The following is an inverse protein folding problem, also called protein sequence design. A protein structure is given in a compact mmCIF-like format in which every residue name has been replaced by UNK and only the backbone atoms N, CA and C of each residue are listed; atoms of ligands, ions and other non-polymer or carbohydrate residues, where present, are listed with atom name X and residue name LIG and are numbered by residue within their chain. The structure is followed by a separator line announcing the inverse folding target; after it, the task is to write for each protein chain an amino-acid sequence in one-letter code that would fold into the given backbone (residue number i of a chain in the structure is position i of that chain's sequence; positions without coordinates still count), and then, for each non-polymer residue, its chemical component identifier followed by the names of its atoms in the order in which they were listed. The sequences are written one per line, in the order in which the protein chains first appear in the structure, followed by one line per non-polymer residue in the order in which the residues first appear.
data_IF_561290736043
#
_entry.id   IF_561290736043
#
_cell.length_a   1.000
_cell.length_b   1.000
_cell.length_c   1.000
_cell.angle_alpha   90.00
_cell.angle_beta   90.00
_cell.angle_gamma   90.00
#
_symmetry.space_group_name_H-M   'P 1'
#
loop_
_entity.id
_entity.type
_entity.pdbx_description
1 polymer ?
#
# COMPACT_ATOMS: atom_id res chain seq x y z
N UNK A 1 -2.26 15.85 17.04
CA UNK A 1 -1.71 15.65 16.11
C UNK A 1 -1.86 16.20 14.71
N UNK A 2 -0.89 16.76 13.62
CA UNK A 2 -1.18 17.46 12.58
C UNK A 2 -1.81 15.93 11.84
N UNK A 3 -2.81 16.40 11.03
CA UNK A 3 -3.22 15.62 9.99
C UNK A 3 -2.21 15.31 8.83
N UNK A 4 -2.77 14.24 7.94
CA UNK A 4 -1.75 13.44 6.90
C UNK A 4 -2.30 14.09 5.53
N UNK A 5 -1.49 14.37 4.87
CA UNK A 5 -1.96 14.39 3.12
C UNK A 5 -1.59 12.68 2.50
N UNK A 6 -2.13 12.24 1.94
CA UNK A 6 -2.25 10.61 1.40
C UNK A 6 -2.33 10.58 0.10
N UNK A 7 -1.39 9.77 -0.85
CA UNK A 7 -1.95 9.67 -2.23
C UNK A 7 -2.05 7.80 -1.95
N UNK A 8 -2.60 8.03 -2.98
CA UNK A 8 -2.75 6.22 -3.15
C UNK A 8 -2.42 6.07 -4.72
N UNK A 9 -1.15 5.36 -5.03
CA UNK A 9 -0.63 4.58 -6.42
C UNK A 9 -1.80 3.31 -6.69
N UNK A 10 -3.07 3.23 -7.84
CA UNK A 10 -3.58 2.21 -8.52
C UNK A 10 -4.94 2.51 -7.49
N UNK A 11 -5.60 2.42 -8.72
CA UNK A 11 -7.48 2.14 -8.08
C UNK A 11 -8.08 1.19 -8.56
N UNK A 12 -7.38 0.35 -8.56
CA UNK A 12 -7.97 -1.30 -8.17
C UNK A 12 -8.61 -1.96 -7.57
N UNK A 13 -8.48 -3.16 -6.94
CA UNK A 13 -9.23 -3.84 -5.84
C UNK A 13 -8.60 -3.10 -4.27
N UNK A 14 -7.66 -3.26 -4.44
CA UNK A 14 -7.06 -2.99 -3.11
C UNK A 14 -6.31 -1.71 -2.89
N UNK A 15 -6.01 -0.93 -4.47
CA UNK A 15 -6.46 0.55 -3.84
C UNK A 15 -7.69 1.32 -4.04
N UNK A 16 -8.99 0.75 -4.05
CA UNK A 16 -10.12 1.11 -3.74
C UNK A 16 -10.05 1.22 -2.24
N UNK A 17 -9.51 -0.28 -1.91
CA UNK A 17 -9.54 -0.15 -0.20
C UNK A 17 -9.18 0.81 0.70
N UNK A 18 -7.72 1.12 -0.22
CA UNK A 18 -6.94 2.27 0.50
C UNK A 18 -7.41 3.34 0.35
N UNK A 19 -8.14 4.19 -0.58
CA UNK A 19 -8.65 5.09 -1.03
C UNK A 19 -9.55 5.43 0.10
N UNK A 20 -10.77 4.29 -0.44
CA UNK A 20 -11.70 4.27 1.25
C UNK A 20 -11.33 4.23 2.78
N UNK A 21 -10.46 3.69 2.97
CA UNK A 21 -9.89 3.61 4.09
C UNK A 21 -9.71 4.86 4.55
N UNK A 22 -8.27 5.55 4.00
CA UNK A 22 -7.78 7.13 4.13
C UNK A 22 -9.36 7.76 4.37
N UNK A 23 -10.10 7.73 3.32
CA UNK A 23 -10.92 8.88 3.37
C UNK A 23 -12.18 8.80 4.50
N UNK A 24 -11.79 7.71 5.26
CA UNK A 24 -13.05 8.05 6.44
C UNK A 24 -12.04 7.92 7.42
N UNK A 25 -10.58 8.01 7.56
CA UNK A 25 -9.74 8.19 8.97
C UNK A 25 -9.46 9.97 9.33
N UNK A 26 -10.02 10.04 10.36
CA UNK A 26 -10.32 11.44 10.74
C UNK A 26 -8.66 11.97 11.09
N UNK A 27 -8.09 11.37 11.35
CA UNK A 27 -6.36 11.74 11.07
C UNK A 27 -5.73 12.10 9.66
N UNK A 28 -6.66 11.96 8.44
CA UNK A 28 -5.98 12.25 7.17
C UNK A 28 -7.19 13.98 6.99
N UNK A 29 -5.77 14.53 6.05
CA UNK A 29 -6.58 15.80 6.23
C UNK A 29 -6.70 16.24 4.50
N UNK A 30 -5.89 15.04 3.94
CA UNK A 30 -6.29 14.75 2.14
C UNK A 30 -6.19 13.37 1.67
N UNK A 31 -7.12 12.80 0.80
CA UNK A 31 -6.88 11.48 -0.47
C UNK A 31 -7.10 12.15 -1.72
N UNK A 32 -6.09 11.99 -2.17
CA UNK A 32 -5.86 11.59 -3.62
C UNK A 32 -5.13 10.78 -4.01
N UNK A 33 -5.26 9.89 -5.18
CA UNK A 33 -4.67 9.15 -6.11
C UNK A 33 -4.49 9.16 -7.33
N UNK A 34 -3.40 8.44 -8.03
CA UNK A 34 -3.48 8.10 -9.73
C UNK A 34 -3.48 6.81 -9.76
N UNK A 35 -4.08 6.64 -11.02
CA UNK A 35 -4.28 5.56 -11.83
C UNK A 35 -3.74 5.75 -13.50
N UNK A 36 -3.56 4.72 -14.19
CA UNK A 36 -2.70 4.86 -15.79
C UNK A 36 -4.24 4.54 -16.39
N UNK A 37 -5.35 3.85 -15.76
CA UNK A 37 -6.49 3.73 -16.31
C UNK A 37 -7.67 4.92 -16.11
N UNK A 38 -7.56 5.49 -17.49
CA UNK A 38 -8.79 6.56 -17.09
C UNK A 38 -10.18 6.23 -16.99
N UNK A 39 -10.69 4.90 -16.87
CA UNK A 39 -11.64 4.32 -16.80
C UNK A 39 -12.20 4.03 -15.00
N UNK A 40 -11.00 3.80 -14.55
CA UNK A 40 -10.82 3.03 -13.07
C UNK A 40 -10.73 5.04 -12.22
N UNK A 41 -9.84 5.38 -12.79
CA UNK A 41 -9.53 6.94 -12.42
C UNK A 41 -11.26 7.55 -12.05
N UNK A 42 -11.67 7.51 -13.06
CA UNK A 42 -13.29 8.15 -13.19
C UNK A 42 -13.87 7.56 -12.30
N UNK A 43 -14.70 6.21 -12.31
CA UNK A 43 -15.00 5.31 -11.34
C UNK A 43 -14.72 5.81 -9.92
N UNK A 44 -13.54 5.64 -9.72
CA UNK A 44 -12.88 6.07 -8.09
C UNK A 44 -13.47 7.60 -7.83
N UNK A 45 -12.56 8.85 -8.53
CA UNK A 45 -13.18 9.96 -8.51
C UNK A 45 -15.07 10.32 -8.38
N UNK A 46 -15.87 9.55 -8.62
CA UNK A 46 -17.47 9.73 -8.68
C UNK A 46 -17.32 8.69 -7.83
N UNK A 47 -16.62 7.78 -7.12
CA UNK A 47 -17.12 6.32 -6.28
C UNK A 47 -16.67 7.37 -4.62
N UNK A 48 -15.94 8.41 -4.81
CA UNK A 48 -15.23 8.64 -3.37
C UNK A 48 -15.38 9.99 -3.54
N UNK A 49 -15.41 10.56 -4.64
CA UNK A 49 -15.20 12.38 -4.47
C UNK A 49 -13.77 12.98 -4.27
N UNK A 50 -12.66 12.00 -4.66
CA UNK A 50 -11.42 12.48 -4.17
C UNK A 50 -10.90 12.98 -5.63
N UNK A 51 -9.49 13.46 -5.49
CA UNK A 51 -9.24 13.82 -7.36
C UNK A 51 -8.01 12.67 -7.78
N UNK A 52 -8.21 12.36 -8.51
CA UNK A 52 -7.76 11.78 -9.59
C UNK A 52 -6.29 12.30 -10.32
N UNK A 53 -5.32 11.56 -10.48
CA UNK A 53 -3.91 11.68 -11.34
C UNK A 53 -3.69 10.72 -11.95
N UNK A 54 -2.59 11.33 -13.35
CA UNK A 54 -2.35 10.05 -14.34
C UNK A 54 -0.67 9.47 -13.78
N UNK A 55 0.00 10.51 -13.12
CA UNK A 55 1.33 9.74 -12.58
C UNK A 55 1.16 9.83 -11.23
N UNK A 56 2.34 9.36 -10.35
CA UNK A 56 2.87 9.50 -9.28
C UNK A 56 3.37 10.94 -8.94
N UNK A 57 4.31 11.40 -10.04
CA UNK A 57 4.93 12.92 -9.66
C UNK A 57 3.77 13.79 -10.30
N UNK A 58 3.42 14.04 -10.39
CA UNK A 58 2.08 14.90 -11.09
C UNK A 58 1.15 14.85 -9.33
N UNK A 59 1.14 13.75 -9.11
CA UNK A 59 0.10 13.48 -7.78
C UNK A 59 1.14 14.30 -6.57
N UNK A 60 2.30 13.95 -6.54
CA UNK A 60 2.96 13.93 -5.03
C UNK A 60 3.33 15.89 -5.28
N UNK A 61 4.05 16.50 -6.93
CA UNK A 61 4.01 17.66 -6.75
C UNK A 61 2.98 18.92 -6.52
N UNK A 62 1.59 18.23 -7.17
CA UNK A 62 0.31 19.40 -6.90
C UNK A 62 0.12 19.28 -5.68
N UNK A 63 0.06 18.12 -5.03
CA UNK A 63 -0.39 18.05 -3.34
C UNK A 63 0.30 17.94 -2.10
N UNK A 64 1.77 18.07 -2.57
CA UNK A 64 2.57 18.43 -1.55
C UNK A 64 2.29 17.06 -0.16
N UNK A 65 2.42 15.97 -0.69
CA UNK A 65 1.93 14.70 -0.12
C UNK A 65 3.02 13.99 1.15
N UNK A 66 2.53 13.79 2.36
CA UNK A 66 3.51 13.48 3.84
C UNK A 66 3.38 12.01 2.87
N UNK A 67 2.51 11.23 2.79
CA UNK A 67 2.81 9.98 2.19
C UNK A 67 2.16 9.14 0.98
N UNK A 68 2.93 8.13 0.30
CA UNK A 68 1.90 7.55 -0.41
C UNK A 68 2.02 5.94 -0.71
N UNK A 69 0.89 5.42 -0.70
CA UNK A 69 0.78 4.00 -0.96
C UNK A 69 0.46 3.47 -2.32
N UNK A 70 1.27 2.49 -2.22
CA UNK A 70 1.31 1.65 -3.62
C UNK A 70 0.37 0.43 -3.42
N UNK A 71 -0.25 0.23 -4.34
CA UNK A 71 -1.49 -0.49 -4.38
C UNK A 71 -1.53 -0.72 -5.87
N UNK A 72 -0.88 -1.08 -6.81
CA UNK A 72 -0.86 -1.65 -7.88
C UNK A 72 -0.71 -3.48 -7.91
N UNK A 73 -0.77 -3.95 -9.31
CA UNK A 73 -0.18 -5.08 -9.69
C UNK A 73 1.07 -4.93 -9.17
N UNK A 74 1.34 -6.69 -9.03
CA UNK A 74 2.40 -7.03 -8.48
C UNK A 74 3.81 -6.77 -8.94
N UNK A 75 4.11 -6.49 -10.77
CA UNK A 75 4.93 -6.56 -11.58
C UNK A 75 5.09 -5.12 -11.36
N UNK A 76 4.04 -4.34 -11.06
CA UNK A 76 3.91 -2.95 -11.25
C UNK A 76 4.29 -2.00 -9.92
N UNK A 77 5.12 -2.83 -8.80
CA UNK A 77 5.22 -1.86 -7.13
C UNK A 77 6.67 -1.03 -7.84
N UNK A 78 7.46 -1.44 -8.30
CA UNK A 78 9.07 -0.90 -8.07
C UNK A 78 8.95 0.54 -8.83
N UNK A 79 8.33 0.64 -10.05
CA UNK A 79 8.79 2.01 -10.53
C UNK A 79 7.61 3.46 -9.65
N UNK A 80 6.83 2.93 -9.29
CA UNK A 80 6.01 3.90 -8.70
C UNK A 80 6.25 4.67 -6.96
N UNK A 81 6.73 3.52 -6.73
CA UNK A 81 7.68 3.76 -5.37
C UNK A 81 9.07 4.57 -5.40
N UNK A 82 9.55 4.43 -7.15
CA UNK A 82 11.01 5.00 -6.99
C UNK A 82 10.47 6.29 -7.31
N UNK A 83 9.49 6.62 -8.05
CA UNK A 83 8.42 8.07 -8.32
C UNK A 83 8.51 8.42 -6.92
N UNK A 84 7.64 7.97 -6.17
CA UNK A 84 7.31 8.68 -5.09
C UNK A 84 8.83 9.10 -4.34
N UNK A 85 9.87 8.20 -3.88
CA UNK A 85 10.91 8.66 -3.41
C UNK A 85 11.63 9.66 -3.48
N UNK A 86 11.62 9.67 -5.15
CA UNK A 86 12.19 10.63 -5.91
C UNK A 86 11.11 12.28 -5.93
N UNK A 87 10.01 12.16 -5.93
CA UNK A 87 9.27 13.36 -5.87
C UNK A 87 9.38 13.77 -3.89
N UNK A 88 10.06 12.80 -3.00
CA UNK A 88 10.48 13.68 -1.64
C UNK A 88 9.55 13.23 -0.63
N UNK A 89 8.84 11.98 -0.96
CA UNK A 89 7.62 11.78 0.72
C UNK A 89 8.27 11.57 1.33
N UNK A 90 7.90 11.60 2.53
CA UNK A 90 8.59 11.34 3.73
C UNK A 90 8.10 9.69 4.03
N UNK A 91 6.91 9.11 3.52
CA UNK A 91 6.40 7.34 4.30
C UNK A 91 6.33 6.60 2.72
N UNK A 92 6.23 6.00 3.15
CA UNK A 92 5.60 4.64 1.88
C UNK A 92 5.20 3.62 2.11
N UNK A 93 4.08 3.21 1.72
CA UNK A 93 3.19 2.18 2.42
C UNK A 93 3.28 1.25 0.87
N UNK A 94 4.06 -0.16 0.45
CA UNK A 94 3.99 -0.75 -0.32
C UNK A 94 3.22 -2.02 -0.16
N UNK A 95 2.27 -2.34 -1.36
CA UNK A 95 1.59 -3.56 -0.99
C UNK A 95 2.26 -4.85 -1.02
N UNK A 96 2.01 -6.28 -0.31
CA UNK A 96 3.41 -7.48 -0.76
C UNK A 96 2.99 -7.84 -2.46
N UNK A 97 3.84 -8.11 -2.91
CA UNK A 97 5.10 -8.35 -2.13
C UNK A 97 5.72 -6.67 -2.53
N UNK A 98 6.83 -5.88 -1.95
CA UNK A 98 7.36 -5.03 -1.90
C UNK A 98 8.23 -4.97 -3.23
N UNK A 99 8.87 -6.02 -3.97
CA UNK A 99 9.16 -5.95 -5.16
C UNK A 99 8.80 -7.65 -6.38
N UNK A 100 9.42 -7.53 -7.35
CA UNK A 100 9.51 -9.24 -7.76
C UNK A 100 10.93 -9.76 -7.52
N UNK A 101 12.21 -8.93 -7.12
CA UNK A 101 13.52 -9.51 -6.72
C UNK A 101 13.93 -9.19 -5.50
N UNK A 102 14.85 -9.90 -5.15
CA UNK A 102 15.58 -8.84 -3.72
C UNK A 102 16.69 -7.64 -4.38
N UNK A 103 16.92 -8.06 -5.91
CA UNK A 103 17.61 -6.37 -6.40
C UNK A 103 17.17 -5.36 -6.32
N UNK A 104 15.36 -5.52 -6.76
CA UNK A 104 14.75 -3.95 -6.60
C UNK A 104 14.40 -4.16 -5.09
N UNK A 105 14.24 -4.36 -4.69
CA UNK A 105 14.09 -4.55 -3.21
C UNK A 105 14.93 -3.99 -2.14
N UNK A 106 16.11 -4.40 -3.03
CA UNK A 106 17.79 -3.48 -2.20
C UNK A 106 18.15 -2.06 -2.95
N UNK A 107 17.49 -2.08 -4.07
CA UNK A 107 17.54 -1.32 -4.59
C UNK A 107 16.55 0.23 -4.57
N UNK A 108 15.22 0.07 -3.94
CA UNK A 108 14.75 0.68 -3.14
C UNK A 108 14.93 0.89 -1.46
N UNK A 109 15.80 0.13 -1.34
CA UNK A 109 15.74 0.32 0.21
C UNK A 109 17.16 1.43 0.38
N UNK A 110 18.14 1.21 -0.57
CA UNK A 110 18.90 2.10 -0.19
C UNK A 110 18.36 3.72 -1.10
N UNK A 111 17.98 4.00 -2.06
CA UNK A 111 17.00 4.96 -2.62
C UNK A 111 16.30 5.30 -1.38
N UNK A 112 15.94 4.85 -0.83
CA UNK A 112 14.72 5.08 0.88
C UNK A 112 15.64 6.04 2.11
N UNK A 113 16.66 5.32 1.72
CA UNK A 113 18.32 5.78 2.95
C UNK A 113 18.66 6.67 2.64
N UNK A 114 18.72 6.88 1.43
CA UNK A 114 19.37 8.52 0.57
C UNK A 114 18.46 9.60 0.73
N UNK A 115 17.35 9.58 0.58
CA UNK A 115 16.40 10.45 0.51
C UNK A 115 15.76 10.74 1.99
N UNK A 116 15.91 9.46 2.91
CA UNK A 116 15.26 9.84 4.08
C UNK A 116 14.07 9.28 4.42
N UNK A 117 13.61 8.44 3.58
CA UNK A 117 12.34 7.90 3.25
C UNK A 117 12.00 6.83 3.80
N UNK A 118 10.84 6.80 4.68
CA UNK A 118 10.71 5.50 5.58
C UNK A 118 9.45 4.46 4.64
N UNK A 119 9.89 3.17 4.35
CA UNK A 119 9.12 2.77 3.39
C UNK A 119 8.71 1.03 4.62
N UNK A 120 7.10 0.93 4.45
CA UNK A 120 6.58 -0.08 5.36
C UNK A 120 6.38 -0.93 4.05
N UNK A 121 5.93 -2.20 4.14
CA UNK A 121 4.99 -3.54 3.71
C UNK A 121 3.78 -3.74 4.25
N UNK A 122 2.69 -3.95 3.12
CA UNK A 122 1.69 -4.26 3.84
C UNK A 122 1.43 -6.00 4.39
N UNK A 123 1.96 -6.38 5.02
CA UNK A 123 1.45 -6.89 5.55
C UNK A 123 0.24 -7.53 6.12
N UNK A 124 -0.68 -7.19 6.09
CA UNK A 124 -1.66 -6.80 6.61
C UNK A 124 -2.35 -8.19 7.63
N UNK A 125 -2.02 -9.48 7.62
CA UNK A 125 -2.48 -10.28 8.57
C UNK A 125 -1.49 -9.95 9.57
N UNK A 126 -0.76 -9.00 9.73
CA UNK A 126 -0.25 -8.99 10.80
C UNK A 126 -1.02 -8.49 11.82
N UNK A 127 -1.62 -7.78 11.12
CA UNK A 127 -2.61 -6.58 12.09
C UNK A 127 -4.16 -7.52 12.46
N UNK A 128 -4.43 -8.58 11.61
CA UNK A 128 -5.41 -9.26 11.92
C UNK A 128 -5.68 -9.90 13.49
N UNK A 129 -6.99 -9.32 14.28
CA UNK A 129 -7.12 -9.77 15.26
C UNK A 129 -7.15 -10.94 15.81
N UNK A 130 -7.21 -12.08 14.62
CA UNK A 130 -7.67 -13.58 15.05
C UNK A 130 -5.93 -14.01 15.19
N UNK A 131 -5.24 -13.83 14.10
CA UNK A 131 -3.81 -13.75 14.43
C UNK A 131 -2.82 -13.42 15.72
N UNK A 132 -3.33 -12.04 15.78
CA UNK A 132 -2.68 -11.82 17.06
C UNK A 132 -3.09 -12.41 18.58
N UNK A 133 -4.39 -12.59 18.18
CA UNK A 133 -4.92 -13.54 19.68
C UNK A 133 -3.96 -14.60 19.52
N UNK A 134 -4.01 -15.46 18.77
CA UNK A 134 -3.23 -16.58 18.92
C UNK A 134 -2.09 -17.08 18.96
N UNK A 135 -1.09 -15.27 18.85
CA UNK A 135 0.46 -15.04 18.79
C UNK A 135 0.51 -14.87 20.37
N UNK A 136 -0.55 -13.60 21.04
CA UNK A 136 -0.50 -13.60 22.21
C UNK A 136 -0.36 -14.71 23.34
N UNK A 137 -1.42 -15.44 22.80
CA UNK A 137 -2.03 -16.84 23.47
C UNK A 137 -0.39 -17.52 23.76
N UNK A 138 -0.36 -17.80 22.69
CA UNK A 138 1.37 -18.06 22.29
C UNK A 138 2.31 -17.89 23.48
N UNK A 139 2.69 -16.54 23.38
CA UNK A 139 3.86 -15.61 23.99
C UNK A 139 3.32 -15.79 25.69
N UNK A 140 1.58 -15.72 26.29
CA UNK A 140 1.87 -15.54 27.08
C UNK A 140 1.97 -16.69 28.48
N UNK A 141 1.63 -17.89 27.82
CA UNK A 141 1.74 -19.37 28.78
C UNK A 141 3.29 -20.12 28.37
N UNK A 142 4.20 -19.34 27.77
CA UNK A 142 5.65 -20.30 27.22
C UNK A 142 5.50 -21.37 26.81
N UNK A 143 3.85 -21.46 26.04
CA UNK A 143 3.99 -22.44 25.36
C UNK A 143 4.75 -23.13 24.21
N UNK A 144 5.32 -24.62 24.01
CA UNK A 144 5.85 -24.75 22.70
C UNK A 144 4.97 -25.17 21.82
N UNK A 145 4.98 -24.63 20.69
CA UNK A 145 4.14 -25.19 19.14
C UNK A 145 4.71 -26.94 19.36
N UNK A 146 4.00 -27.58 19.10
CA UNK A 146 4.57 -28.99 19.27
C UNK A 146 3.43 -29.50 17.68
N UNK A 147 2.73 -28.92 17.00
CA UNK A 147 2.40 -29.36 15.42
C UNK A 147 1.28 -27.47 15.18
N UNK A 148 1.62 -27.25 14.33
CA UNK A 148 0.54 -26.12 13.49
C UNK A 148 0.26 -26.53 12.06
N UNK A 149 -1.56 -26.49 11.72
CA UNK A 149 -2.32 -26.46 10.81
C UNK A 149 -2.73 -25.27 10.23
N UNK A 150 -2.59 -24.96 8.98
CA UNK A 150 -2.83 -23.18 8.43
C UNK A 150 -3.69 -23.75 7.40
N UNK A 151 -5.02 -23.46 7.16
CA UNK A 151 -5.62 -22.99 5.77
C UNK A 151 -6.29 -21.71 5.50
N UNK A 152 -5.65 -21.11 4.94
CA UNK A 152 -6.67 -19.99 3.99
C UNK A 152 -6.79 -20.07 2.73
N UNK A 153 -8.20 -19.76 2.96
CA UNK A 153 -8.96 -20.33 1.51
C UNK A 153 -9.83 -18.94 1.34
N UNK A 154 -9.05 -18.34 -0.09
CA UNK A 154 -9.29 -16.91 -0.39
C UNK A 154 -10.57 -17.05 -1.71
N UNK A 155 -11.42 -16.60 -0.95
CA UNK A 155 -12.89 -16.25 -2.22
C UNK A 155 -12.78 -15.04 -3.46
N UNK A 156 -11.56 -14.94 -3.30
CA UNK A 156 -11.84 -13.37 -4.67
C UNK A 156 -10.80 -14.43 -5.84
N UNK A 157 -12.16 -14.92 -6.74
CA UNK A 157 -11.22 -15.39 -7.94
C UNK A 157 -10.29 -14.24 -8.50
N UNK A 158 -9.15 -14.92 -8.37
CA UNK A 158 -7.77 -14.07 -8.80
C UNK A 158 -7.96 -14.24 -10.82
N UNK A 159 -7.91 -12.93 -10.98
CA UNK A 159 -7.94 -12.56 -12.44
C UNK A 159 -6.58 -13.22 -12.91
N UNK A 160 -6.74 -14.19 -14.11
CA UNK A 160 -5.95 -14.96 -15.27
C UNK A 160 -5.00 -13.62 -15.01
N UNK A 161 -4.92 -12.59 -15.12
CA UNK A 161 -3.71 -11.52 -15.75
C UNK A 161 -3.35 -11.46 -14.75
N UNK A 162 -3.12 -11.29 -13.35
CA UNK A 162 -2.53 -11.42 -12.45
C UNK A 162 -1.13 -12.59 -12.53
N UNK A 163 -1.04 -13.46 -13.20
CA UNK A 163 -0.49 -14.56 -13.74
C UNK A 163 0.49 -14.31 -15.07
N UNK A 164 -0.10 -13.22 -15.64
CA UNK A 164 0.57 -13.50 -17.03
C UNK A 164 1.15 -11.95 -17.09
#
# INVERSE_FOLDING_TARGET
MNKVKIGVVGAGIYGNYHIHTYACDPNVEKVVFCDLNDERKKAAEEKYGVKGYSTVKEMVEAEALDAVSVATSDPYHFDPCKDAIEAGVKYLLIEKPMALTVKECEELMELAEKNNVKISVDFHKRWDPAYNCIKDDIKSEDKKIIRGYMSLDDVIAVPEQWFT
#
